data_IF_909341869478
#
_entry.id   IF_909341869478
#
_cell.length_a   1.000
_cell.length_b   1.000
_cell.length_c   1.000
_cell.angle_alpha   90.00
_cell.angle_beta   90.00
_cell.angle_gamma   90.00
#
_symmetry.space_group_name_H-M   'P 1'
#
loop_
_entity.id
_entity.type
_entity.pdbx_description
1 polymer ?
#
# COMPACT_ATOMS: atom_id res chain seq x y z
N UNK A 1 -7.93 -49.45 -35.19
CA UNK A 1 -8.40 -48.06 -35.94
C UNK A 1 -8.88 -47.28 -35.59
N UNK A 2 -9.38 -46.20 -34.65
CA UNK A 2 -10.13 -45.42 -33.85
C UNK A 2 -11.34 -44.99 -35.39
N UNK A 3 -12.43 -45.56 -35.01
CA UNK A 3 -13.47 -45.55 -36.04
C UNK A 3 -13.79 -43.83 -35.96
N UNK A 4 -13.79 -43.35 -37.18
CA UNK A 4 -14.27 -41.99 -37.66
C UNK A 4 -15.65 -42.13 -37.35
N UNK A 5 -16.06 -40.92 -36.21
CA UNK A 5 -17.04 -40.84 -36.73
C UNK A 5 -17.95 -39.97 -37.65
N UNK A 6 -19.19 -40.11 -38.25
CA UNK A 6 -19.63 -39.72 -39.27
C UNK A 6 -19.74 -38.36 -39.20
N UNK A 7 -18.76 -36.93 -40.06
CA UNK A 7 -19.02 -35.67 -39.87
C UNK A 7 -20.16 -35.38 -40.37
N UNK A 8 -21.07 -34.72 -39.93
CA UNK A 8 -22.36 -34.05 -40.30
C UNK A 8 -22.42 -33.62 -41.41
N UNK A 9 -22.32 -33.46 -42.96
CA UNK A 9 -22.41 -32.54 -43.63
C UNK A 9 -23.50 -31.43 -43.99
N UNK A 10 -23.09 -30.85 -43.77
CA UNK A 10 -23.74 -29.03 -43.77
C UNK A 10 -23.85 -28.64 -45.26
N UNK A 11 -24.72 -28.46 -45.99
CA UNK A 11 -25.25 -27.39 -47.11
C UNK A 11 -25.00 -26.17 -47.30
N UNK A 12 -25.32 -25.11 -47.61
CA UNK A 12 -25.39 -23.55 -47.95
C UNK A 12 -24.69 -22.88 -46.73
N UNK A 13 -23.16 -23.15 -45.95
CA UNK A 13 -22.26 -22.10 -45.42
C UNK A 13 -21.32 -22.33 -45.89
N UNK A 14 -20.89 -20.74 -45.68
CA UNK A 14 -19.45 -20.27 -46.48
C UNK A 14 -18.27 -21.04 -45.81
N UNK A 15 -17.67 -21.08 -47.50
CA UNK A 15 -16.12 -22.24 -46.53
C UNK A 15 -15.47 -21.30 -45.37
N UNK A 16 -15.77 -20.06 -45.95
CA UNK A 16 -14.95 -19.10 -44.65
C UNK A 16 -15.86 -18.93 -43.58
N UNK A 17 -16.81 -19.41 -42.93
CA UNK A 17 -17.73 -19.13 -42.05
C UNK A 17 -16.70 -19.62 -40.54
N UNK A 18 -16.94 -18.02 -40.01
CA UNK A 18 -16.13 -17.59 -38.65
C UNK A 18 -16.05 -18.94 -37.46
N UNK A 19 -17.38 -19.67 -37.27
CA UNK A 19 -17.12 -20.32 -36.24
C UNK A 19 -17.61 -21.83 -36.86
N UNK A 20 -16.56 -22.04 -38.10
CA UNK A 20 -16.45 -23.55 -38.41
C UNK A 20 -16.64 -24.85 -37.75
N UNK A 21 -15.30 -24.49 -36.61
CA UNK A 21 -14.95 -25.27 -36.12
C UNK A 21 -15.59 -25.42 -34.86
N UNK A 22 -16.61 -24.38 -34.22
CA UNK A 22 -17.17 -24.59 -32.98
C UNK A 22 -18.58 -25.21 -33.53
N UNK A 23 -19.26 -25.30 -34.62
CA UNK A 23 -20.00 -26.08 -35.56
C UNK A 23 -19.82 -27.02 -35.85
N UNK A 24 -18.48 -27.94 -35.89
CA UNK A 24 -18.63 -29.05 -36.18
C UNK A 24 -18.07 -29.41 -34.84
N UNK A 25 -18.03 -29.08 -34.01
CA UNK A 25 -17.54 -30.02 -32.37
C UNK A 25 -19.47 -29.77 -31.62
N UNK A 26 -19.64 -28.30 -31.84
CA UNK A 26 -21.55 -28.73 -30.98
C UNK A 26 -22.41 -29.45 -31.97
N UNK A 27 -21.93 -30.84 -33.14
CA UNK A 27 -22.99 -30.87 -34.15
C UNK A 27 -22.49 -32.44 -33.37
N UNK A 28 -21.09 -32.71 -32.93
CA UNK A 28 -20.71 -34.01 -32.51
C UNK A 28 -20.68 -34.23 -30.76
N UNK A 29 -21.62 -33.32 -30.18
CA UNK A 29 -21.99 -32.83 -28.80
C UNK A 29 -23.49 -33.44 -28.73
N UNK A 30 -23.38 -35.23 -28.10
CA UNK A 30 -24.51 -35.97 -27.92
C UNK A 30 -25.81 -35.40 -27.06
N UNK A 31 -25.34 -34.88 -26.23
CA UNK A 31 -25.94 -34.05 -24.63
C UNK A 31 -26.79 -33.31 -24.93
N UNK A 32 -25.99 -32.50 -25.71
CA UNK A 32 -26.82 -31.15 -25.96
C UNK A 32 -25.84 -30.14 -27.58
N UNK A 33 -26.54 -30.77 -28.30
CA UNK A 33 -25.91 -30.60 -29.55
C UNK A 33 -26.74 -28.76 -29.86
N UNK A 34 -25.44 -28.13 -30.65
CA UNK A 34 -26.11 -26.53 -30.83
C UNK A 34 -26.33 -25.94 -29.49
N UNK A 35 -25.48 -26.10 -28.56
CA UNK A 35 -25.52 -25.42 -27.07
C UNK A 35 -25.59 -23.70 -27.20
N UNK A 36 -26.62 -22.90 -27.11
CA UNK A 36 -26.59 -21.20 -27.02
C UNK A 36 -25.74 -20.92 -26.58
N UNK A 37 -25.03 -21.14 -25.24
CA UNK A 37 -23.76 -20.75 -24.36
C UNK A 37 -22.44 -20.90 -25.00
N UNK A 38 -22.58 -22.07 -25.93
CA UNK A 38 -20.86 -22.00 -26.07
C UNK A 38 -21.07 -21.20 -27.69
N UNK A 39 -22.39 -21.66 -28.14
CA UNK A 39 -22.49 -20.26 -29.03
C UNK A 39 -21.81 -18.78 -28.86
N UNK A 40 -22.48 -18.34 -28.03
CA UNK A 40 -22.64 -17.09 -27.34
C UNK A 40 -21.17 -16.61 -26.41
N UNK A 41 -20.56 -17.51 -25.92
CA UNK A 41 -19.16 -17.70 -25.77
C UNK A 41 -18.28 -17.02 -26.57
N UNK A 42 -18.22 -17.96 -27.99
CA UNK A 42 -17.47 -17.89 -29.40
C UNK A 42 -17.71 -16.83 -30.09
N UNK A 43 -19.08 -16.53 -30.10
CA UNK A 43 -19.55 -15.12 -31.09
C UNK A 43 -18.99 -14.31 -30.22
N UNK A 44 -18.94 -13.80 -28.67
CA UNK A 44 -18.49 -12.71 -28.06
C UNK A 44 -19.27 -11.45 -28.07
N UNK A 45 -20.58 -11.69 -28.56
CA UNK A 45 -21.44 -10.22 -28.59
C UNK A 45 -22.01 -9.88 -27.52
N UNK A 46 -23.32 -8.78 -27.92
CA UNK A 46 -24.10 -8.51 -27.01
C UNK A 46 -25.24 -9.68 -26.92
N UNK A 47 -26.09 -9.36 -25.92
CA UNK A 47 -27.61 -10.05 -25.67
C UNK A 47 -28.09 -10.57 -27.55
N UNK A 48 -28.50 -9.02 -28.24
CA UNK A 48 -29.53 -9.04 -29.21
C UNK A 48 -28.62 -9.33 -30.04
N UNK A 49 -27.26 -8.68 -30.66
CA UNK A 49 -26.39 -9.61 -31.55
C UNK A 49 -26.52 -11.18 -31.67
N UNK A 50 -26.26 -11.65 -30.31
CA UNK A 50 -25.74 -13.12 -30.01
C UNK A 50 -27.02 -13.89 -30.19
N UNK A 51 -28.43 -13.35 -30.07
CA UNK A 51 -29.53 -14.34 -30.17
C UNK A 51 -29.69 -13.87 -31.83
N UNK A 52 -29.86 -12.94 -32.52
CA UNK A 52 -29.86 -12.55 -34.08
C UNK A 52 -29.31 -13.67 -34.95
N UNK A 53 -27.78 -13.26 -34.42
CA UNK A 53 -27.01 -14.77 -35.46
C UNK A 53 -27.31 -15.92 -34.97
N UNK A 54 -27.49 -16.45 -33.60
CA UNK A 54 -28.07 -17.41 -33.34
C UNK A 54 -28.68 -18.14 -34.43
N UNK A 55 -30.15 -17.40 -33.98
CA UNK A 55 -31.45 -17.59 -34.88
C UNK A 55 -30.90 -17.89 -36.13
N UNK A 56 -30.51 -16.61 -36.69
CA UNK A 56 -29.85 -16.85 -38.41
C UNK A 56 -29.20 -18.06 -38.82
N UNK A 57 -27.95 -18.52 -37.81
CA UNK A 57 -27.92 -19.52 -37.91
C UNK A 57 -28.63 -21.04 -38.03
N UNK A 58 -29.87 -21.22 -36.98
CA UNK A 58 -30.51 -22.32 -36.86
C UNK A 58 -31.30 -21.89 -38.31
N UNK A 59 -31.53 -20.75 -38.84
CA UNK A 59 -32.87 -20.66 -40.04
C UNK A 59 -31.77 -21.48 -40.55
N UNK A 60 -30.31 -20.92 -41.02
CA UNK A 60 -29.87 -21.80 -42.46
C UNK A 60 -29.71 -23.49 -42.22
N UNK A 61 -29.57 -23.29 -40.93
CA UNK A 61 -29.09 -25.00 -41.09
C UNK A 61 -30.70 -25.68 -40.89
N UNK A 62 -31.84 -25.37 -41.04
CA UNK A 62 -33.18 -25.80 -40.99
C UNK A 62 -33.59 -25.99 -42.61
N UNK A 63 -32.48 -25.58 -43.65
CA UNK A 63 -32.95 -25.58 -44.69
C UNK A 63 -33.44 -27.46 -45.29
N UNK A 64 -34.21 -27.71 -46.36
CA UNK A 64 -34.25 -28.85 -46.57
C UNK A 64 -33.71 -29.40 -47.60
N UNK A 65 -32.76 -29.02 -48.17
CA UNK A 65 -31.55 -29.86 -48.47
C UNK A 65 -30.46 -30.45 -47.76
N UNK A 66 -30.66 -30.37 -46.17
CA UNK A 66 -29.80 -30.90 -45.48
C UNK A 66 -30.27 -32.24 -45.04
N UNK A 67 -29.43 -33.13 -44.17
CA UNK A 67 -29.94 -34.01 -43.77
C UNK A 67 -31.06 -34.15 -42.25
N UNK A 68 -31.67 -35.83 -42.65
CA UNK A 68 -32.84 -35.21 -42.00
C UNK A 68 -32.31 -35.62 -39.79
N UNK A 69 -31.08 -35.96 -39.66
CA UNK A 69 -30.25 -36.13 -38.43
C UNK A 69 -29.93 -34.56 -37.90
N UNK A 70 -29.76 -33.56 -39.29
CA UNK A 70 -28.98 -32.16 -39.12
C UNK A 70 -30.54 -31.23 -38.59
N UNK A 71 -31.27 -31.77 -39.07
CA UNK A 71 -32.86 -30.72 -39.18
C UNK A 71 -33.46 -31.25 -37.70
N UNK A 72 -32.82 -32.53 -37.40
CA UNK A 72 -33.99 -32.55 -35.75
C UNK A 72 -33.20 -31.78 -34.53
N UNK A 73 -31.81 -32.04 -34.91
CA UNK A 73 -31.13 -32.05 -33.73
C UNK A 73 -31.45 -29.60 -33.68
N UNK A 74 -31.64 -29.19 -34.82
CA UNK A 74 -31.52 -27.68 -35.01
C UNK A 74 -33.33 -27.67 -34.39
N UNK A 75 -33.92 -28.12 -34.99
CA UNK A 75 -35.69 -28.16 -34.13
C UNK A 75 -35.67 -28.27 -32.74
N UNK A 76 -35.15 -29.25 -31.85
CA UNK A 76 -34.56 -29.81 -30.67
C UNK A 76 -33.81 -28.30 -29.84
N UNK A 77 -32.95 -27.12 -30.91
CA UNK A 77 -31.81 -26.10 -30.50
C UNK A 77 -33.10 -25.27 -30.95
N UNK A 78 -33.79 -24.85 -31.29
CA UNK A 78 -34.74 -23.88 -31.88
C UNK A 78 -35.93 -23.95 -30.68
N UNK A 79 -36.39 -24.98 -30.49
CA UNK A 79 -37.34 -24.96 -29.37
C UNK A 79 -36.86 -24.95 -27.88
N UNK A 80 -35.34 -25.36 -27.94
CA UNK A 80 -34.55 -24.90 -26.30
C UNK A 80 -34.49 -23.18 -26.40
N UNK A 81 -34.29 -22.99 -27.05
CA UNK A 81 -34.02 -21.35 -27.53
C UNK A 81 -34.99 -20.21 -27.56
N UNK A 82 -36.04 -20.82 -27.88
CA UNK A 82 -37.48 -20.29 -27.96
C UNK A 82 -38.16 -20.03 -26.33
N UNK A 83 -37.50 -21.58 -25.41
CA UNK A 83 -38.30 -21.28 -24.03
C UNK A 83 -37.89 -19.95 -23.17
N UNK A 84 -36.13 -18.97 -23.38
CA UNK A 84 -35.34 -17.99 -23.33
C UNK A 84 -37.01 -16.93 -23.11
N UNK A 85 -38.12 -16.76 -23.58
CA UNK A 85 -39.55 -15.79 -23.98
C UNK A 85 -40.38 -16.06 -22.99
N UNK A 86 -40.49 -17.59 -22.84
CA UNK A 86 -41.46 -17.91 -21.69
C UNK A 86 -41.03 -17.35 -20.32
N UNK A 87 -42.27 -16.66 -19.73
CA UNK A 87 -42.14 -16.01 -18.45
C UNK A 87 -42.38 -16.80 -17.55
N UNK A 88 -41.27 -17.59 -17.31
CA UNK A 88 -41.65 -18.67 -16.36
C UNK A 88 -39.71 -18.41 -15.48
N UNK A 89 -39.86 -17.66 -15.07
CA UNK A 89 -37.99 -17.20 -14.27
C UNK A 89 -37.52 -18.09 -13.74
N UNK A 90 -38.14 -18.99 -13.15
CA UNK A 90 -37.48 -20.41 -12.40
C UNK A 90 -37.36 -21.09 -12.69
N UNK A 91 -37.27 -21.74 -13.27
CA UNK A 91 -36.94 -22.95 -13.96
C UNK A 91 -36.21 -23.72 -15.34
N UNK A 92 -35.18 -24.25 -15.78
CA UNK A 92 -34.50 -24.20 -16.86
C UNK A 92 -34.08 -23.65 -17.42
N UNK A 93 -33.91 -23.72 -18.61
CA UNK A 93 -33.09 -22.73 -19.78
C UNK A 93 -33.08 -21.30 -19.48
N UNK A 94 -34.37 -20.56 -19.44
CA UNK A 94 -34.86 -19.67 -19.22
C UNK A 94 -34.12 -18.59 -17.96
N UNK A 95 -33.94 -19.69 -17.20
CA UNK A 95 -33.00 -19.22 -16.00
C UNK A 95 -31.60 -18.96 -15.53
N UNK A 96 -30.92 -20.03 -17.12
CA UNK A 96 -29.44 -20.28 -17.02
C UNK A 96 -29.51 -19.25 -17.97
N UNK A 97 -30.15 -18.46 -18.96
CA UNK A 97 -30.10 -17.90 -20.05
C UNK A 97 -29.91 -16.32 -19.45
N UNK A 98 -31.19 -15.87 -18.18
CA UNK A 98 -31.20 -14.81 -17.75
C UNK A 98 -29.74 -14.28 -16.81
N UNK A 99 -29.23 -15.57 -16.03
CA UNK A 99 -28.18 -15.52 -15.40
C UNK A 99 -27.25 -15.13 -16.03
N UNK A 100 -27.00 -16.02 -17.16
CA UNK A 100 -25.65 -15.95 -18.35
C UNK A 100 -25.39 -14.57 -18.67
N UNK A 101 -26.52 -13.67 -19.19
CA UNK A 101 -26.29 -12.44 -19.50
C UNK A 101 -26.10 -11.38 -18.46
N UNK A 102 -26.99 -11.80 -17.41
CA UNK A 102 -27.04 -10.69 -16.38
C UNK A 102 -25.28 -10.90 -15.79
N UNK A 103 -24.91 -11.71 -15.54
CA UNK A 103 -23.50 -12.23 -14.84
C UNK A 103 -22.68 -11.39 -15.88
N UNK A 104 -22.48 -11.58 -17.59
CA UNK A 104 -21.69 -11.15 -18.57
C UNK A 104 -21.67 -9.59 -18.66
N UNK A 105 -22.84 -9.02 -18.38
CA UNK A 105 -22.94 -7.36 -18.01
C UNK A 105 -22.36 -7.01 -17.14
N UNK A 106 -22.48 -7.55 -16.25
CA UNK A 106 -21.75 -7.07 -14.59
C UNK A 106 -20.25 -7.12 -14.77
N UNK A 107 -19.45 -8.25 -15.49
CA UNK A 107 -18.41 -8.11 -16.45
C UNK A 107 -17.86 -7.19 -16.73
N UNK A 108 -19.04 -6.87 -17.95
CA UNK A 108 -18.23 -5.93 -19.10
C UNK A 108 -18.80 -4.67 -18.51
N UNK A 109 -19.49 -4.48 -17.28
CA UNK A 109 -19.55 -3.17 -16.52
C UNK A 109 -18.22 -2.79 -16.07
N UNK A 110 -17.93 -3.85 -14.97
CA UNK A 110 -16.79 -3.83 -14.23
C UNK A 110 -15.66 -3.44 -15.30
N UNK A 111 -15.14 -3.98 -15.88
CA UNK A 111 -14.13 -3.86 -17.13
C UNK A 111 -13.93 -2.12 -17.79
N UNK A 112 -15.00 -2.14 -18.10
CA UNK A 112 -15.46 -0.56 -18.31
C UNK A 112 -15.42 0.64 -17.36
N UNK A 113 -15.48 0.22 -16.08
CA UNK A 113 -15.46 1.44 -15.02
C UNK A 113 -13.73 1.22 -14.71
N UNK A 114 -13.22 -0.25 -14.74
CA UNK A 114 -11.69 0.36 -14.66
C UNK A 114 -10.94 0.94 -15.74
N UNK A 115 -11.25 1.00 -16.88
CA UNK A 115 -10.28 1.03 -18.27
C UNK A 115 -11.03 2.85 -17.59
N UNK A 116 -12.44 3.59 -17.45
CA UNK A 116 -12.32 4.82 -17.35
C UNK A 116 -11.71 5.37 -16.03
N UNK A 117 -11.26 4.67 -15.37
CA UNK A 117 -10.81 4.92 -13.99
C UNK A 117 -9.21 5.05 -14.59
N UNK A 118 -8.51 4.34 -15.04
CA UNK A 118 -7.22 4.51 -15.52
C UNK A 118 -7.08 5.61 -16.14
N UNK A 119 -8.17 5.60 -17.65
CA UNK A 119 -8.15 7.13 -18.30
C UNK A 119 -8.23 8.28 -17.25
N UNK A 120 -8.68 8.52 -16.31
CA UNK A 120 -9.24 8.96 -15.53
C UNK A 120 -7.84 9.73 -14.54
N UNK A 121 -7.02 8.82 -14.28
CA UNK A 121 -6.11 8.87 -13.42
C UNK A 121 -5.07 9.78 -14.22
N UNK A 122 -4.79 9.24 -15.89
CA UNK A 122 -3.58 9.53 -16.73
C UNK A 122 -3.89 10.97 -16.79
N UNK A 123 -5.04 11.45 -17.05
CA UNK A 123 -5.36 12.83 -17.39
C UNK A 123 -5.13 13.78 -15.75
N UNK A 124 -5.56 13.07 -14.91
CA UNK A 124 -5.19 14.18 -13.58
C UNK A 124 -3.69 14.15 -13.74
N UNK A 125 -2.77 13.30 -13.80
CA UNK A 125 -1.56 13.31 -13.99
C UNK A 125 -1.06 14.47 -14.96
N UNK A 126 -1.17 14.82 -16.13
CA UNK A 126 -1.19 15.26 -17.15
C UNK A 126 -1.52 16.78 -16.33
N UNK A 127 -2.64 17.41 -16.43
CA UNK A 127 -2.92 18.23 -15.84
C UNK A 127 -1.97 18.78 -14.55
N UNK A 128 -1.77 17.83 -13.52
CA UNK A 128 -0.78 18.18 -12.11
C UNK A 128 0.44 18.47 -12.58
N UNK A 129 1.16 17.79 -14.25
CA UNK A 129 2.67 18.04 -14.49
C UNK A 129 2.21 19.06 -15.15
N UNK A 130 1.41 19.97 -16.24
CA UNK A 130 1.46 20.80 -16.61
C UNK A 130 1.32 21.81 -15.45
N UNK A 131 0.51 21.62 -14.35
CA UNK A 131 0.35 23.46 -13.07
C UNK A 131 1.54 23.29 -12.94
N UNK A 132 2.94 22.31 -12.63
CA UNK A 132 3.94 22.30 -12.20
C UNK A 132 4.91 22.83 -12.96
N UNK A 133 4.98 23.13 -14.32
CA UNK A 133 5.68 23.15 -14.99
C UNK A 133 5.28 24.92 -15.29
N UNK A 134 4.26 25.38 -15.01
CA UNK A 134 3.51 27.04 -15.03
C UNK A 134 4.17 27.39 -13.94
N UNK A 135 3.94 27.15 -12.53
CA UNK A 135 4.24 27.51 -11.23
C UNK A 135 6.21 27.56 -10.97
N UNK A 136 6.81 26.66 -12.24
CA UNK A 136 8.40 26.43 -12.60
C UNK A 136 9.01 27.76 -13.11
N UNK A 137 8.11 28.60 -13.92
CA UNK A 137 8.59 29.38 -14.95
C UNK A 137 8.39 30.96 -14.04
N UNK A 138 7.18 30.92 -12.97
CA UNK A 138 7.15 31.84 -12.03
C UNK A 138 7.83 32.19 -11.32
N UNK A 139 8.92 31.00 -10.77
CA UNK A 139 9.62 31.51 -10.02
C UNK A 139 11.34 31.64 -10.06
N UNK A 140 11.51 32.12 -11.26
CA UNK A 140 13.03 32.41 -11.65
C UNK A 140 12.83 33.93 -12.20
N UNK A 141 12.26 34.79 -10.86
CA UNK A 141 12.03 36.25 -11.62
C UNK A 141 12.28 36.97 -9.92
N UNK A 142 12.21 36.31 -9.11
CA UNK A 142 12.42 37.02 -7.48
C UNK A 142 13.29 36.44 -6.57
N UNK A 143 14.51 36.83 -5.96
CA UNK A 143 15.66 36.34 -5.20
C UNK A 143 16.29 37.70 -4.70
N UNK A 144 16.50 38.39 -3.69
CA UNK A 144 17.67 39.29 -2.69
C UNK A 144 16.86 39.35 -1.71
N UNK A 145 17.59 38.59 -0.56
CA UNK A 145 17.85 39.84 0.53
C UNK A 145 17.96 38.69 2.01
N UNK A 146 18.99 38.46 2.41
CA UNK A 146 19.29 37.81 3.63
C UNK A 146 19.86 39.21 4.81
N UNK A 147 19.29 38.86 5.74
CA UNK A 147 19.84 39.37 7.03
C UNK A 147 19.42 38.67 8.37
N UNK A 148 20.27 38.61 9.31
CA UNK A 148 19.95 37.79 10.77
C UNK A 148 21.04 38.27 11.44
N UNK A 149 20.93 39.05 12.54
CA UNK A 149 22.35 38.85 13.64
C UNK A 149 21.74 38.61 15.21
N UNK A 150 21.91 37.84 15.55
CA UNK A 150 21.80 37.32 17.13
C UNK A 150 22.39 37.94 18.42
N UNK A 151 21.73 38.11 19.24
CA UNK A 151 22.47 38.06 20.41
C UNK A 151 22.02 37.12 21.70
N UNK A 152 22.56 36.35 21.90
CA UNK A 152 22.42 35.24 23.48
C UNK A 152 23.61 35.70 24.60
N UNK A 153 23.32 35.74 25.51
CA UNK A 153 24.07 36.12 26.97
C UNK A 153 23.68 34.49 27.83
N UNK A 154 24.85 33.94 28.11
CA UNK A 154 25.46 33.09 29.40
C UNK A 154 24.72 32.64 30.70
N UNK A 155 25.10 31.44 31.29
CA UNK A 155 25.13 30.97 33.02
C UNK A 155 23.91 29.87 32.85
N UNK A 156 24.34 29.33 33.92
CA UNK A 156 25.03 28.42 34.57
C UNK A 156 24.49 27.85 35.92
N UNK A 157 25.21 26.93 36.66
CA UNK A 157 25.29 25.61 37.15
C UNK A 157 24.58 25.78 38.50
N UNK A 158 23.79 24.35 39.01
CA UNK A 158 24.09 23.79 40.58
C UNK A 158 23.18 23.15 41.38
N UNK A 159 22.50 22.11 41.66
CA UNK A 159 23.34 21.45 43.37
C UNK A 159 21.90 21.30 43.92
N UNK A 160 21.21 19.68 44.49
CA UNK A 160 21.26 18.97 45.40
C UNK A 160 20.36 18.92 46.07
N UNK A 161 19.96 17.92 46.87
CA UNK A 161 19.22 17.05 47.54
C UNK A 161 17.55 16.49 48.49
N UNK A 162 17.21 14.97 48.68
CA UNK A 162 17.40 14.32 49.94
C UNK A 162 15.63 14.03 50.32
N UNK A 163 15.84 12.53 49.64
CA UNK A 163 15.44 11.59 51.11
C UNK A 163 13.53 11.20 50.81
N UNK A 164 13.40 9.55 50.74
CA UNK A 164 12.18 8.81 51.85
C UNK A 164 10.52 9.35 51.76
N UNK A 165 9.66 8.53 51.57
CA UNK A 165 9.43 6.94 51.61
C UNK A 165 8.07 6.19 50.95
N UNK A 166 8.22 5.37 50.66
CA UNK A 166 7.57 4.10 50.29
C UNK A 166 5.60 3.99 50.10
N UNK A 167 5.16 3.41 49.10
CA UNK A 167 4.37 2.14 49.52
C UNK A 167 4.60 1.72 47.73
N UNK A 168 3.76 0.51 47.54
CA UNK A 168 4.28 -0.21 46.69
C UNK A 168 3.66 0.06 45.00
N UNK A 169 2.56 0.95 44.79
CA UNK A 169 2.26 1.83 43.71
C UNK A 169 2.89 2.94 43.44
N UNK A 170 3.64 3.67 44.44
CA UNK A 170 5.07 4.73 44.47
C UNK A 170 6.35 4.40 43.32
N UNK A 171 6.49 2.85 43.72
CA UNK A 171 8.05 2.63 44.12
C UNK A 171 8.16 2.52 42.08
N UNK A 172 7.42 2.37 40.88
CA UNK A 172 7.21 2.10 39.72
C UNK A 172 7.51 3.51 39.37
N UNK A 173 6.43 4.34 39.69
CA UNK A 173 6.27 5.56 39.30
C UNK A 173 7.38 6.73 39.47
N UNK A 174 7.65 6.40 40.58
CA UNK A 174 8.81 7.14 41.11
C UNK A 174 10.68 6.19 40.31
N UNK A 175 10.73 5.22 40.24
CA UNK A 175 11.48 4.53 39.93
C UNK A 175 11.76 5.36 37.97
N UNK A 176 10.91 5.49 37.74
CA UNK A 176 10.27 6.11 36.09
C UNK A 176 11.07 7.13 36.16
N UNK A 177 10.31 8.24 36.93
CA UNK A 177 10.98 9.64 37.10
C UNK A 177 12.39 9.51 37.28
N UNK A 178 12.99 8.60 38.40
CA UNK A 178 14.65 8.85 38.28
C UNK A 178 15.17 8.37 36.96
N UNK A 179 14.83 7.48 36.41
CA UNK A 179 15.58 7.05 34.99
C UNK A 179 14.74 8.15 33.84
N UNK A 180 13.80 9.23 34.14
CA UNK A 180 13.12 10.14 33.03
C UNK A 180 14.42 11.43 33.49
N UNK A 181 14.74 11.73 34.87
CA UNK A 181 15.75 12.57 35.37
C UNK A 181 17.27 12.02 34.47
N UNK A 182 17.52 10.81 34.48
CA UNK A 182 19.28 10.34 33.98
C UNK A 182 18.74 10.33 32.78
N UNK A 183 17.92 10.32 31.70
CA UNK A 183 17.77 10.16 30.41
C UNK A 183 17.95 11.69 29.75
N UNK A 184 17.30 12.22 30.50
CA UNK A 184 17.31 13.84 29.87
C UNK A 184 18.56 14.52 30.14
N UNK A 185 19.87 13.83 30.83
CA UNK A 185 21.06 14.25 31.17
C UNK A 185 21.82 13.55 30.02
N UNK A 186 21.41 12.41 29.18
CA UNK A 186 22.10 11.82 28.06
C UNK A 186 22.39 12.23 27.00
N UNK A 187 23.46 12.89 26.31
CA UNK A 187 23.67 13.61 25.48
C UNK A 187 23.29 12.91 23.80
N UNK A 188 23.08 11.63 24.15
CA UNK A 188 22.90 10.46 22.89
C UNK A 188 21.27 10.60 22.88
N UNK A 189 20.92 10.94 24.18
CA UNK A 189 18.91 10.52 24.25
C UNK A 189 18.52 12.04 23.39
N UNK A 190 18.00 12.12 22.16
CA UNK A 190 17.51 12.67 21.11
C UNK A 190 15.72 13.43 22.13
N UNK A 191 15.19 12.78 22.93
CA UNK A 191 13.82 13.23 23.32
C UNK A 191 13.88 13.24 24.82
N UNK A 192 14.70 12.44 25.87
CA UNK A 192 14.60 12.30 27.06
C UNK A 192 14.52 13.45 27.88
N UNK A 193 15.03 14.71 27.25
CA UNK A 193 14.48 16.10 27.95
C UNK A 193 12.74 16.52 27.22
N UNK A 194 12.46 15.51 26.47
CA UNK A 194 10.85 15.96 26.73
C UNK A 194 9.84 14.98 27.69
N UNK A 195 10.40 14.89 28.34
CA UNK A 195 10.17 13.62 29.09
C UNK A 195 9.76 12.49 28.67
N UNK A 196 10.23 11.66 27.64
CA UNK A 196 9.99 10.87 27.33
C UNK A 196 11.28 9.27 27.19
N UNK A 197 10.58 8.42 27.30
CA UNK A 197 11.83 7.06 27.74
C UNK A 197 12.18 6.57 26.40
N UNK A 198 13.17 6.82 25.95
CA UNK A 198 13.55 6.17 24.32
C UNK A 198 14.13 4.72 24.48
N UNK A 199 13.03 4.22 23.70
CA UNK A 199 13.03 2.52 23.91
C UNK A 199 14.26 2.06 22.50
N UNK A 200 15.14 2.76 21.87
CA UNK A 200 16.33 2.64 20.66
C UNK A 200 17.35 3.27 21.79
N UNK A 201 17.59 3.23 22.94
CA UNK A 201 18.44 3.81 23.74
C UNK A 201 18.96 2.79 24.46
N UNK A 202 20.14 1.52 24.10
CA UNK A 202 20.57 0.80 24.91
C UNK A 202 20.75 1.21 26.46
N UNK A 203 21.26 2.56 27.00
CA UNK A 203 21.20 2.74 28.11
C UNK A 203 20.12 3.15 28.98
N UNK A 204 18.93 3.28 28.02
CA UNK A 204 17.44 3.25 28.27
C UNK A 204 16.68 2.08 29.04
N UNK A 205 17.00 1.06 28.07
CA UNK A 205 16.74 0.01 28.34
C UNK A 205 17.70 -0.80 29.09
N UNK A 206 18.97 -0.68 29.56
CA UNK A 206 19.13 -0.96 30.86
C UNK A 206 19.22 -0.40 32.30
N UNK A 207 18.67 0.81 31.95
CA UNK A 207 18.26 1.60 33.18
C UNK A 207 16.54 0.90 33.50
N UNK A 208 15.75 0.86 32.88
CA UNK A 208 14.66 0.28 33.04
C UNK A 208 14.38 -1.37 33.73
N UNK A 209 15.31 -2.34 33.36
CA UNK A 209 15.62 -4.02 33.31
C UNK A 209 16.21 -3.65 34.54
N UNK A 210 17.13 -2.57 35.19
CA UNK A 210 17.78 -2.38 36.38
C UNK A 210 16.59 -2.14 37.67
N UNK A 211 15.53 -1.32 37.32
CA UNK A 211 14.60 -0.56 38.18
C UNK A 211 13.41 -1.00 38.22
N UNK A 212 13.03 -1.38 37.23
CA UNK A 212 11.37 -2.25 36.95
C UNK A 212 11.47 -3.45 37.91
N UNK A 213 10.02 -4.33 37.73
CA UNK A 213 10.31 -5.59 37.95
C UNK A 213 10.28 -6.06 36.78
N UNK A 214 10.41 -7.59 36.68
CA UNK A 214 10.20 -8.26 35.20
C UNK A 214 9.31 -8.00 34.35
N UNK A 215 7.97 -8.35 35.46
CA UNK A 215 6.24 -8.11 34.95
C UNK A 215 6.37 -6.65 34.02
N UNK A 216 6.91 -5.18 35.14
CA UNK A 216 6.79 -4.26 34.28
C UNK A 216 7.12 -3.93 32.94
N UNK A 217 8.80 -4.66 32.97
CA UNK A 217 9.37 -3.87 32.36
C UNK A 217 9.08 -5.09 30.64
N UNK A 218 8.33 -6.08 31.06
CA UNK A 218 7.57 -7.12 29.98
C UNK A 218 6.72 -6.30 29.56
N UNK A 219 5.95 -5.81 30.38
CA UNK A 219 4.26 -5.01 30.26
C UNK A 219 4.78 -4.36 28.83
N UNK A 220 5.66 -3.07 29.20
CA UNK A 220 6.47 -1.88 28.43
C UNK A 220 7.16 -2.99 26.78
N UNK A 221 7.39 -3.32 27.09
CA UNK A 221 7.76 -4.33 25.68
C UNK A 221 6.98 -5.12 24.81
N UNK A 222 6.02 -5.62 25.20
CA UNK A 222 4.60 -6.03 24.92
C UNK A 222 3.97 -4.93 24.35
N UNK A 223 3.67 -3.92 24.81
CA UNK A 223 2.60 -2.15 24.80
C UNK A 223 3.58 -1.95 23.70
N UNK A 224 5.14 -1.60 23.02
CA UNK A 224 5.60 -1.19 22.15
C UNK A 224 6.07 -2.35 20.80
N UNK A 225 5.31 -3.81 21.61
CA UNK A 225 5.30 -5.09 19.99
C UNK A 225 4.77 -4.34 18.91
N UNK A 226 4.94 -4.46 17.79
CA UNK A 226 3.80 -4.37 16.52
C UNK A 226 3.73 -6.09 16.00
N UNK A 227 2.55 -6.23 15.34
CA UNK A 227 1.59 -6.98 15.52
C UNK A 227 2.42 -8.05 14.36
N UNK A 228 2.17 -9.71 15.03
CA UNK A 228 2.44 -10.18 13.61
C UNK A 228 2.04 -10.33 12.11
N UNK A 229 2.88 -10.55 11.25
CA UNK A 229 1.87 -10.72 10.16
C UNK A 229 2.17 -11.84 9.00
N UNK A 230 1.41 -11.89 8.51
CA UNK A 230 2.00 -13.61 7.58
C UNK A 230 1.97 -12.77 6.46
N UNK A 231 2.90 -12.74 5.75
CA UNK A 231 3.52 -12.42 4.21
C UNK A 231 2.88 -13.41 3.34
N UNK A 232 2.38 -13.16 2.31
CA UNK A 232 1.91 -13.95 1.06
C UNK A 232 3.01 -14.58 0.58
N UNK A 233 2.35 -15.67 0.11
CA UNK A 233 3.68 -16.94 -0.38
C UNK A 233 4.28 -16.57 -1.67
N UNK A 234 3.65 -15.11 -2.10
CA UNK A 234 4.32 -14.72 -3.47
C UNK A 234 5.43 -13.42 -2.37
N UNK A 235 5.07 -12.60 -1.76
CA UNK A 235 6.00 -11.93 -0.83
C UNK A 235 7.19 -12.95 -0.39
N UNK A 236 6.84 -14.01 -0.26
CA UNK A 236 8.11 -14.52 0.72
C UNK A 236 9.06 -15.17 -0.43
N UNK A 237 8.43 -15.84 -1.49
CA UNK A 237 9.11 -16.26 -2.63
C UNK A 237 9.94 -15.07 -3.11
N UNK A 238 9.22 -13.67 -3.05
CA UNK A 238 10.04 -12.93 -3.61
C UNK A 238 11.56 -12.27 -2.91
N UNK A 239 11.03 -12.00 -1.91
CA UNK A 239 12.37 -11.97 -0.56
C UNK A 239 13.31 -12.46 -0.57
N UNK A 240 13.08 -14.10 -0.72
CA UNK A 240 14.23 -14.94 -0.26
C UNK A 240 14.82 -15.22 -2.07
N UNK A 241 14.00 -15.15 -3.18
CA UNK A 241 15.17 -14.97 -4.49
C UNK A 241 15.86 -13.96 -4.18
N UNK A 242 15.23 -12.47 -4.01
CA UNK A 242 16.16 -10.91 -3.75
C UNK A 242 17.32 -11.56 -2.76
N UNK A 243 16.69 -11.76 -1.75
CA UNK A 243 18.15 -11.94 -0.47
C UNK A 243 19.22 -12.56 -1.13
N UNK A 244 18.73 -13.45 -1.87
CA UNK A 244 20.11 -14.44 -2.53
C UNK A 244 20.87 -14.13 -3.56
N UNK A 245 20.02 -13.04 -4.11
CA UNK A 245 20.72 -12.50 -5.52
C UNK A 245 22.15 -12.10 -5.30
N UNK A 246 22.67 -12.29 -6.83
CA UNK A 246 24.12 -11.14 -6.54
C UNK A 246 23.85 -9.86 -6.43
N UNK A 247 24.71 -9.34 -5.80
CA UNK A 247 25.13 -8.06 -5.77
C UNK A 247 25.76 -6.80 -6.95
N UNK A 248 24.29 -7.51 -8.07
CA UNK A 248 24.28 -6.19 -8.97
C UNK A 248 23.04 -6.03 -9.43
N UNK A 249 22.70 -4.94 -9.88
CA UNK A 249 21.56 -3.91 -10.55
C UNK A 249 20.81 -5.30 -11.43
N UNK A 250 21.28 -5.76 -12.17
CA UNK A 250 21.11 -6.35 -13.44
C UNK A 250 20.59 -8.03 -13.01
N UNK A 251 21.41 -8.29 -12.29
CA UNK A 251 21.25 -9.76 -11.53
C UNK A 251 19.35 -9.80 -10.39
N UNK A 252 19.79 -8.47 -9.80
CA UNK A 252 18.29 -8.17 -9.04
C UNK A 252 16.96 -7.61 -10.22
N UNK A 253 17.51 -7.24 -11.04
CA UNK A 253 16.32 -7.00 -12.06
C UNK A 253 15.89 -8.42 -12.42
N UNK A 254 16.97 -9.17 -13.02
CA UNK A 254 16.56 -10.98 -14.13
C UNK A 254 15.50 -11.51 -12.77
N UNK A 255 15.56 -11.50 -11.84
CA UNK A 255 15.01 -11.80 -10.17
C UNK A 255 13.18 -11.23 -10.49
N UNK A 256 13.74 -9.62 -10.53
CA UNK A 256 12.04 -9.41 -10.93
C UNK A 256 11.40 -9.84 -12.10
N UNK A 257 12.10 -10.02 -13.16
CA UNK A 257 11.33 -11.01 -14.23
C UNK A 257 10.87 -11.65 -13.78
N UNK A 258 11.43 -12.82 -13.10
CA UNK A 258 11.46 -14.11 -13.46
C UNK A 258 10.06 -14.61 -11.88
N UNK A 259 10.50 -13.94 -11.03
CA UNK A 259 9.41 -13.88 -9.85
C UNK A 259 8.45 -12.84 -9.29
N UNK A 260 8.60 -12.03 -9.95
CA UNK A 260 7.73 -10.84 -9.67
C UNK A 260 6.40 -10.85 -10.97
N UNK A 261 5.65 -9.59 -10.79
CA UNK A 261 4.07 -9.69 -11.07
C UNK A 261 3.62 -10.71 -12.50
N UNK A 262 3.12 -11.58 -11.66
CA UNK A 262 2.28 -13.36 -12.13
C UNK A 262 1.00 -12.62 -12.74
N UNK A 263 0.61 -13.55 -14.05
CA UNK A 263 -0.72 -12.69 -14.43
C UNK A 263 -2.17 -12.63 -13.47
N UNK A 264 -2.17 -13.60 -12.55
CA UNK A 264 -2.82 -13.65 -11.40
C UNK A 264 -2.66 -12.66 -10.33
N UNK A 265 -1.49 -11.54 -10.17
CA UNK A 265 -1.90 -10.52 -9.43
C UNK A 265 -2.93 -9.77 -8.84
N UNK A 266 -3.33 -9.68 -7.39
CA UNK A 266 -4.23 -8.90 -7.90
C UNK A 266 -3.71 -7.74 -6.59
N UNK A 267 -3.45 -6.09 -6.59
CA UNK A 267 -2.67 -5.21 -5.88
C UNK A 267 -3.45 -5.40 -4.19
N UNK A 268 -4.87 -5.33 -4.15
CA UNK A 268 -4.85 -5.60 -2.57
C UNK A 268 -4.43 -7.23 -1.90
N UNK A 269 -4.72 -7.97 -2.62
CA UNK A 269 -4.50 -9.62 -2.05
C UNK A 269 -2.36 -10.06 -1.55
N UNK A 270 -2.34 -9.21 -2.82
CA UNK A 270 -0.74 -9.54 -2.56
C UNK A 270 -0.38 -8.12 -2.41
N UNK A 271 -0.60 -6.77 -1.59
CA UNK A 271 -0.06 -6.14 -1.49
C UNK A 271 1.43 -6.00 -0.91
N UNK A 272 1.66 -6.82 -0.22
CA UNK A 272 3.08 -7.39 0.23
C UNK A 272 3.84 -7.43 -0.99
N UNK A 273 3.70 -8.02 -2.31
CA UNK A 273 4.41 -8.55 -3.17
C UNK A 273 4.73 -7.36 -3.73
N UNK A 274 3.15 -6.22 -3.80
CA UNK A 274 3.48 -5.29 -4.77
C UNK A 274 4.55 -4.23 -3.82
N UNK A 275 4.13 -4.00 -2.62
CA UNK A 275 5.43 -3.17 -2.05
C UNK A 275 6.93 -3.31 -2.10
N UNK A 276 6.97 -4.70 -2.49
CA UNK A 276 8.42 -5.11 -2.72
C UNK A 276 8.60 -4.68 -4.00
N UNK A 277 8.17 -5.32 -4.56
CA UNK A 277 8.24 -5.21 -6.60
C UNK A 277 8.48 -3.79 -7.03
N UNK A 278 7.54 -3.21 -6.09
CA UNK A 278 7.45 -1.56 -6.54
C UNK A 278 8.46 -0.67 -6.38
N UNK A 279 9.26 -0.72 -4.94
CA UNK A 279 10.16 -0.40 -4.17
C UNK A 279 11.48 -0.69 -5.03
N UNK A 280 12.03 -2.01 -4.78
CA UNK A 280 12.86 -2.91 -5.37
C UNK A 280 13.30 -2.10 -6.72
N UNK A 281 12.23 -2.24 -7.88
CA UNK A 281 12.22 -1.54 -9.06
C UNK A 281 12.19 0.04 -9.09
N UNK A 282 11.91 0.64 -8.23
CA UNK A 282 12.17 2.25 -8.23
C UNK A 282 13.59 2.44 -7.86
N UNK A 283 14.09 1.55 -6.70
CA UNK A 283 15.46 1.54 -6.58
C UNK A 283 16.45 1.43 -7.47
N UNK A 284 16.50 0.68 -8.22
CA UNK A 284 17.16 -0.08 -9.63
C UNK A 284 17.23 1.19 -10.33
N UNK A 285 16.08 1.31 -11.07
CA UNK A 285 15.92 2.47 -11.38
C UNK A 285 16.76 3.38 -11.18
N UNK A 286 16.81 4.49 -10.27
CA UNK A 286 17.20 5.53 -9.32
C UNK A 286 19.14 4.77 -9.62
N UNK A 287 19.09 3.19 -9.00
CA UNK A 287 20.63 3.49 -9.73
C UNK A 287 21.09 2.77 -10.99
N UNK A 288 20.50 2.97 -11.72
CA UNK A 288 20.65 2.38 -13.28
C UNK A 288 20.73 3.94 -13.81
N UNK A 289 20.17 4.98 -12.92
CA UNK A 289 19.83 6.25 -13.61
C UNK A 289 21.38 6.55 -13.90
N UNK A 290 21.58 7.66 -15.10
CA UNK A 290 22.72 8.14 -15.45
C UNK A 290 23.02 9.60 -14.08
N UNK A 291 22.02 10.45 -13.85
CA UNK A 291 21.78 11.07 -12.75
C UNK A 291 20.87 10.89 -11.67
N UNK A 292 21.44 10.07 -10.81
CA UNK A 292 20.73 9.62 -9.55
C UNK A 292 20.41 10.71 -8.35
N UNK A 293 19.46 11.03 -8.28
CA UNK A 293 18.93 12.34 -7.34
C UNK A 293 19.63 11.99 -5.84
N UNK A 294 19.46 10.57 -5.59
CA UNK A 294 19.73 10.34 -4.06
C UNK A 294 21.36 10.43 -3.84
N UNK A 295 22.64 10.43 -4.77
CA UNK A 295 23.71 10.79 -4.77
C UNK A 295 24.15 12.30 -4.71
N UNK A 296 23.31 13.19 -5.11
CA UNK A 296 23.35 14.53 -5.13
C UNK A 296 23.47 15.22 -4.01
N UNK A 297 23.98 16.59 -3.89
CA UNK A 297 23.19 17.15 -3.13
C UNK A 297 22.19 17.63 -3.08
N UNK A 298 20.93 17.52 -2.37
CA UNK A 298 19.33 17.57 -2.67
C UNK A 298 18.80 18.32 -1.72
N UNK A 299 18.38 19.29 -1.65
CA UNK A 299 17.36 19.75 -0.76
C UNK A 299 16.28 18.56 -0.34
N UNK A 300 15.79 19.24 1.03
CA UNK A 300 14.80 18.13 1.91
C UNK A 300 13.53 17.65 0.96
N UNK A 301 12.57 18.71 0.22
CA UNK A 301 11.80 18.50 -0.37
C UNK A 301 12.10 17.18 -1.33
N UNK A 302 13.07 17.88 -2.41
CA UNK A 302 13.51 17.06 -3.52
C UNK A 302 14.24 15.84 -3.53
N UNK A 303 14.38 15.34 -2.20
CA UNK A 303 15.08 14.46 -1.54
C UNK A 303 13.79 13.10 -1.26
N UNK A 304 12.63 13.86 -0.55
CA UNK A 304 11.72 13.39 -0.04
C UNK A 304 11.04 12.56 -0.84
N UNK A 305 10.52 13.11 -2.20
CA UNK A 305 10.20 13.18 -3.56
C UNK A 305 10.25 11.27 -3.96
N UNK A 306 11.31 11.43 -4.18
CA UNK A 306 12.19 10.44 -4.59
C UNK A 306 12.49 8.35 -3.84
N UNK A 307 12.14 9.04 -1.82
CA UNK A 307 12.58 8.14 -0.93
C UNK A 307 10.94 8.04 0.03
N UNK A 308 11.32 9.11 0.66
CA UNK A 308 10.15 8.74 1.79
C UNK A 308 8.59 8.65 1.55
N UNK A 309 8.28 9.84 0.57
CA UNK A 309 6.95 10.23 -0.01
C UNK A 309 6.33 8.95 -1.03
N UNK A 310 7.59 8.30 -1.82
CA UNK A 310 7.02 7.18 -2.84
C UNK A 310 6.83 5.85 -1.80
N UNK A 311 7.81 5.50 -0.94
CA UNK A 311 7.81 4.73 0.10
C UNK A 311 6.16 4.24 0.39
N UNK A 312 6.07 5.42 1.04
CA UNK A 312 4.95 5.40 2.07
C UNK A 312 3.98 5.28 1.26
N UNK A 313 3.35 6.05 -0.14
CA UNK A 313 2.51 6.21 -0.75
C UNK A 313 2.35 4.24 -1.41
N UNK A 314 3.18 4.03 -1.72
CA UNK A 314 3.20 2.57 -1.90
C UNK A 314 2.83 1.60 -0.70
N UNK A 315 2.89 1.49 0.19
CA UNK A 315 2.89 0.85 1.93
C UNK A 315 1.59 1.22 1.82
N UNK A 316 0.79 2.32 1.47
CA UNK A 316 -0.21 2.17 1.73
C UNK A 316 -1.53 2.25 1.12
N UNK A 317 -0.92 2.35 -0.39
CA UNK A 317 -2.02 1.65 -1.49
C UNK A 317 -3.11 1.09 -1.72
N UNK A 318 -2.79 -0.47 -0.75
CA UNK A 318 -3.71 -0.93 -1.01
C UNK A 318 -5.00 -1.01 0.49
N UNK A 319 -4.50 0.37 0.64
CA UNK A 319 -5.48 1.38 2.08
C UNK A 319 -5.81 2.35 2.28
N UNK A 320 -6.17 3.09 0.87
CA UNK A 320 -6.22 4.10 0.58
C UNK A 320 -8.08 4.47 0.39
N UNK A 321 -8.71 3.21 0.50
CA UNK A 321 -9.79 3.72 1.38
C UNK A 321 -10.42 3.34 2.89
N UNK A 322 -8.84 3.47 3.47
CA UNK A 322 -8.79 3.52 4.50
C UNK A 322 -8.20 4.87 5.20
N UNK A 323 -7.05 4.82 4.61
CA UNK A 323 -6.69 6.02 5.02
C UNK A 323 -6.03 6.77 4.26
N UNK A 324 -5.61 8.17 4.14
CA UNK A 324 -5.25 9.36 2.58
C UNK A 324 -3.89 10.37 3.67
N UNK A 325 -2.75 10.05 2.43
CA UNK A 325 -2.07 11.38 2.96
C UNK A 325 -2.41 12.30 2.50
N UNK A 326 -1.96 13.69 3.42
CA UNK A 326 -1.53 14.94 2.89
C UNK A 326 -0.11 15.44 3.06
N UNK A 327 0.47 15.49 2.00
CA UNK A 327 1.69 15.64 1.83
C UNK A 327 2.00 17.47 1.75
N UNK A 328 2.94 18.01 2.14
CA UNK A 328 3.91 19.08 2.37
C UNK A 328 2.61 20.06 2.84
N UNK A 329 3.24 20.91 3.91
CA UNK A 329 3.11 22.46 4.42
C UNK A 329 1.37 22.05 5.23
N UNK A 330 1.01 21.04 5.00
CA UNK A 330 -0.46 20.81 5.64
C UNK A 330 -0.52 21.20 7.01
N UNK A 331 -1.21 22.07 7.39
CA UNK A 331 -1.95 21.92 9.04
C UNK A 331 -2.76 21.42 9.72
N UNK A 332 -2.15 20.49 10.45
CA UNK A 332 -3.30 19.76 10.90
C UNK A 332 -3.61 20.17 12.65
N UNK A 333 -4.97 20.27 12.55
CA UNK A 333 -6.00 21.10 13.58
C UNK A 333 -5.56 20.96 15.21
N UNK A 334 -4.92 19.59 15.50
CA UNK A 334 -4.58 18.98 17.01
C UNK A 334 -3.20 19.56 17.27
N UNK A 335 -2.24 19.87 15.88
CA UNK A 335 -0.83 20.02 16.52
C UNK A 335 -0.54 21.68 16.63
N UNK A 336 -1.15 22.76 17.39
CA UNK A 336 -0.76 23.67 17.51
C UNK A 336 -0.79 24.45 16.24
N UNK A 337 -1.66 24.40 15.21
CA UNK A 337 -1.33 25.07 13.66
C UNK A 337 0.04 24.62 13.09
N UNK A 338 0.87 23.60 13.49
CA UNK A 338 2.03 23.56 12.98
C UNK A 338 1.55 22.92 11.51
N UNK A 339 2.81 23.25 10.40
CA UNK A 339 3.06 22.87 9.23
C UNK A 339 3.52 21.28 9.64
N UNK A 340 3.07 20.38 8.55
CA UNK A 340 3.77 18.89 8.47
C UNK A 340 4.07 18.90 7.16
N UNK A 341 5.38 18.18 6.89
CA UNK A 341 5.30 17.89 5.28
C UNK A 341 4.75 16.16 5.29
N UNK A 342 3.70 15.83 6.09
CA UNK A 342 3.21 14.66 5.59
C UNK A 342 2.31 14.19 6.90
N UNK A 343 0.68 14.29 6.56
CA UNK A 343 -0.16 13.16 7.92
C UNK A 343 -0.69 12.27 6.80
N UNK A 344 -0.71 11.57 7.59
CA UNK A 344 -1.95 10.42 7.51
C UNK A 344 -3.06 10.55 8.35
N UNK A 345 -3.98 10.65 7.65
CA UNK A 345 -5.67 11.01 7.93
C UNK A 345 -6.77 9.19 7.40
N UNK A 346 -7.34 9.21 8.26
CA UNK A 346 -8.59 8.70 8.35
C UNK A 346 -9.21 8.99 7.12
N UNK A 347 -9.54 8.51 6.23
CA UNK A 347 -10.33 8.90 4.82
C UNK A 347 -11.72 9.75 5.62
N UNK A 348 -12.53 9.25 6.52
CA UNK A 348 -13.77 9.44 6.69
C UNK A 348 -13.85 10.20 7.81
N UNK A 349 -13.18 10.40 8.21
CA UNK A 349 -12.64 11.46 9.35
C UNK A 349 -11.39 11.72 9.96
N UNK A 350 -11.36 12.99 8.72
CA UNK A 350 -9.48 13.95 8.71
C UNK A 350 -9.76 14.56 9.93
N UNK A 351 -10.07 14.24 10.83
CA UNK A 351 -10.09 14.74 12.39
C UNK A 351 -8.93 14.10 12.73
N UNK A 352 -8.45 12.96 12.82
CA UNK A 352 -7.44 11.63 13.28
C UNK A 352 -6.29 11.55 12.30
N UNK A 353 -5.19 11.61 12.95
CA UNK A 353 -3.94 11.25 12.01
C UNK A 353 -2.91 10.09 13.03
N UNK A 354 -3.47 9.16 12.41
CA UNK A 354 -2.44 7.69 13.20
C UNK A 354 -0.60 8.37 13.19
N UNK A 355 -0.44 8.90 11.81
CA UNK A 355 0.59 9.13 11.39
C UNK A 355 1.75 10.45 11.48
N UNK A 356 2.52 11.18 11.85
CA UNK A 356 3.15 12.38 11.18
C UNK A 356 4.20 11.52 10.95
N UNK A 357 4.88 12.84 9.70
CA UNK A 357 5.64 12.45 9.23
C UNK A 357 6.92 14.23 8.64
N UNK A 358 8.17 14.25 9.16
CA UNK A 358 8.75 15.18 9.41
C UNK A 358 10.27 15.09 8.49
N UNK A 359 10.68 15.91 7.36
CA UNK A 359 11.75 15.89 6.42
C UNK A 359 12.84 16.48 7.23
N UNK A 360 13.45 16.21 8.07
CA UNK A 360 14.90 16.33 9.06
C UNK A 360 15.82 17.11 8.60
N UNK A 361 15.54 17.00 6.84
CA UNK A 361 17.34 17.48 6.15
C UNK A 361 17.52 16.80 5.16
N UNK A 362 17.92 17.25 3.98
CA UNK A 362 17.86 16.76 2.82
C UNK A 362 19.34 16.10 2.70
N UNK A 363 19.43 15.22 1.67
CA UNK A 363 21.02 14.78 1.48
C UNK A 363 21.95 15.38 1.54
N UNK A 364 23.34 15.40 1.48
CA UNK A 364 23.80 16.54 2.26
C UNK A 364 23.69 17.83 2.28
N UNK A 365 22.88 18.50 2.67
CA UNK A 365 22.26 19.45 2.78
C UNK A 365 21.19 19.89 3.85
N UNK A 366 21.56 20.91 4.34
CA UNK A 366 20.89 20.98 5.93
C UNK A 366 21.10 19.96 6.57
N UNK A 367 21.89 18.94 6.59
CA UNK A 367 21.66 17.44 7.10
C UNK A 367 22.77 17.70 8.74
N UNK A 368 22.78 18.49 9.26
CA UNK A 368 23.31 18.45 10.70
C UNK A 368 22.66 18.17 11.99
N UNK A 369 23.68 17.79 13.23
CA UNK A 369 22.74 16.73 13.86
C UNK A 369 21.66 17.84 14.69
N UNK A 370 22.39 19.03 15.12
CA UNK A 370 21.73 20.12 15.83
C UNK A 370 19.95 20.52 14.70
N UNK A 371 20.17 20.03 13.36
CA UNK A 371 19.20 20.26 12.62
C UNK A 371 17.87 19.39 13.25
N UNK A 372 19.02 17.85 12.40
CA UNK A 372 17.97 16.51 13.31
C UNK A 372 17.35 16.97 14.97
N UNK A 373 18.27 16.95 15.45
CA UNK A 373 18.04 17.17 16.94
C UNK A 373 16.31 18.32 17.28
N UNK A 374 16.87 19.29 16.74
CA UNK A 374 15.80 20.13 16.71
C UNK A 374 14.36 19.77 16.00
N UNK A 375 14.10 19.17 14.91
CA UNK A 375 13.27 18.66 14.17
C UNK A 375 12.59 17.09 15.00
N UNK A 376 13.68 16.75 15.23
CA UNK A 376 13.02 15.45 16.61
C UNK A 376 12.33 15.81 17.70
N UNK A 377 12.58 17.19 18.16
CA UNK A 377 12.20 17.81 19.55
C UNK A 377 10.78 18.21 19.02
N UNK A 378 10.76 19.21 17.92
CA UNK A 378 9.47 19.73 17.19
C UNK A 378 8.90 18.86 17.15
N UNK A 379 9.18 17.21 16.33
CA UNK A 379 7.78 16.12 15.74
C UNK A 379 7.06 15.46 17.48
N UNK A 380 8.06 15.34 18.61
CA UNK A 380 7.60 14.75 19.29
C UNK A 380 6.65 15.04 20.23
N UNK A 381 7.72 16.77 20.50
CA UNK A 381 6.07 18.04 21.69
C UNK A 381 5.15 17.65 21.32
N UNK A 382 5.08 17.70 19.71
CA UNK A 382 3.32 18.12 18.80
C UNK A 382 2.98 16.51 18.97
N UNK A 383 3.76 15.04 18.77
CA UNK A 383 2.88 14.01 19.14
C UNK A 383 2.35 14.13 20.40
N UNK A 384 3.03 14.79 21.38
CA UNK A 384 3.01 14.04 22.88
C UNK A 384 1.22 15.28 23.13
N UNK A 385 1.09 16.11 22.15
CA UNK A 385 0.10 17.19 22.14
C UNK A 385 -1.15 16.40 21.60
N UNK A 386 -1.06 15.56 20.57
CA UNK A 386 -1.58 15.13 19.75
C UNK A 386 -2.45 13.73 20.49
N UNK A 387 -1.47 13.39 20.97
CA UNK A 387 -1.52 11.91 21.94
C UNK A 387 -2.64 12.13 23.12
N UNK A 388 -2.10 13.57 24.28
CA UNK A 388 -3.09 13.93 24.93
C UNK A 388 -4.09 14.39 24.49
N UNK A 389 -4.63 14.54 23.57
CA UNK A 389 -5.79 15.36 22.86
C UNK A 389 -6.51 14.10 22.68
N UNK A 390 -6.45 12.69 22.73
CA UNK A 390 -7.07 11.68 21.83
C UNK A 390 -8.19 11.40 23.51
N UNK A 391 -9.37 11.05 22.92
CA UNK A 391 -10.31 10.49 23.86
C UNK A 391 -9.37 9.28 24.75
N UNK A 392 -10.31 9.03 25.92
CA UNK A 392 -9.92 7.98 26.76
C UNK A 392 -10.50 6.40 26.28
N UNK A 393 -11.27 6.24 25.27
CA UNK A 393 -11.93 5.15 24.29
C UNK A 393 -10.91 4.84 23.69
N UNK A 394 -9.92 5.75 23.33
CA UNK A 394 -8.53 5.15 22.15
C UNK A 394 -7.37 4.84 22.64
N UNK A 395 -6.68 4.14 22.08
CA UNK A 395 -5.28 3.57 22.44
C UNK A 395 -4.13 4.73 22.43
N UNK A 396 -3.71 5.64 23.17
CA UNK A 396 -2.48 6.46 23.34
C UNK A 396 -1.48 6.45 22.99
N UNK A 397 -1.69 6.05 21.35
CA UNK A 397 -0.36 5.49 20.58
C UNK A 397 -0.74 7.06 19.16
N UNK A 398 0.70 6.83 18.83
CA UNK A 398 0.98 8.01 17.54
C UNK A 398 2.07 7.27 16.93
N UNK A 399 2.43 6.74 15.47
CA UNK A 399 3.26 6.41 14.46
C UNK A 399 3.92 7.73 13.82
N UNK A 400 5.26 7.91 13.52
CA UNK A 400 5.71 8.45 13.22
C UNK A 400 6.65 8.36 12.09
N UNK A 401 6.99 8.97 10.75
CA UNK A 401 8.28 8.61 10.17
C UNK A 401 9.00 9.61 9.65
N UNK A 402 10.23 9.55 9.76
CA UNK A 402 11.39 10.48 9.83
C UNK A 402 12.69 10.33 8.39
N UNK A 403 12.40 10.98 8.04
CA UNK A 403 13.69 11.41 6.69
C UNK A 403 14.83 12.85 7.29
N UNK A 404 15.83 11.51 6.91
CA UNK A 404 17.14 12.61 7.54
C UNK A 404 18.46 11.96 6.60
N UNK A 405 18.85 12.65 6.02
CA UNK A 405 20.07 12.23 5.19
C UNK A 405 20.10 10.86 4.79
N UNK A 406 18.74 10.82 3.67
CA UNK A 406 18.31 9.40 3.07
C UNK A 406 18.34 8.32 4.33
N UNK A 407 18.15 8.57 4.80
CA UNK A 407 18.10 7.25 6.41
C UNK A 407 16.30 7.93 6.23
N UNK A 408 15.31 6.69 6.75
CA UNK A 408 14.13 6.60 6.89
C UNK A 408 13.99 6.17 8.23
N UNK A 409 13.32 6.42 9.15
CA UNK A 409 13.30 5.86 10.47
C UNK A 409 11.09 5.47 10.51
N UNK A 410 11.15 4.86 11.11
CA UNK A 410 9.49 4.42 11.11
C UNK A 410 9.69 4.04 12.86
N UNK A 411 8.50 4.86 13.37
CA UNK A 411 8.81 5.26 14.90
C UNK A 411 7.27 5.43 15.35
N UNK A 412 7.41 5.16 16.65
CA UNK A 412 5.98 5.27 17.60
C UNK A 412 6.33 6.08 18.98
N UNK A 413 5.21 7.20 19.47
CA UNK A 413 5.13 7.20 20.89
C UNK A 413 3.88 6.85 21.04
N UNK A 414 3.95 6.39 22.16
CA UNK A 414 2.58 5.53 22.91
C UNK A 414 3.09 6.07 25.02
N UNK A 415 1.91 6.04 25.35
CA UNK A 415 1.76 6.07 26.93
C UNK A 415 1.52 4.86 27.54
N UNK A 416 2.23 4.92 28.05
CA UNK A 416 2.16 3.44 29.16
C UNK A 416 2.42 3.75 30.52
N UNK A 417 1.49 3.36 32.02
CA UNK A 417 1.14 3.88 33.24
C UNK A 417 2.33 5.56 33.30
N UNK A 418 1.18 6.44 32.23
CA UNK A 418 1.61 7.95 32.44
C UNK A 418 2.53 8.36 32.02
N UNK A 419 3.42 7.57 31.49
CA UNK A 419 4.98 7.98 31.11
C UNK A 419 4.72 8.12 29.16
N UNK A 420 5.53 8.54 28.61
CA UNK A 420 5.98 8.84 27.23
C UNK A 420 6.95 7.70 27.01
N UNK A 421 6.88 6.99 25.57
CA UNK A 421 7.77 6.01 25.30
C UNK A 421 8.03 6.08 23.76
N UNK A 422 8.95 6.57 23.66
CA UNK A 422 9.46 6.19 22.13
C UNK A 422 9.93 4.72 21.76
N UNK A 423 9.74 4.40 20.50
CA UNK A 423 10.07 2.98 20.11
C UNK A 423 10.59 3.19 18.56
N UNK A 424 11.75 2.94 17.99
CA UNK A 424 12.16 3.02 16.86
C UNK A 424 12.23 1.50 16.46
N UNK A 425 11.34 1.46 15.36
CA UNK A 425 10.94 -0.07 15.14
C UNK A 425 11.63 -0.57 13.97
N UNK A 426 11.93 0.61 12.66
CA UNK A 426 12.89 -0.19 11.86
C UNK A 426 13.45 1.38 11.20
N UNK A 427 15.05 1.26 10.60
CA UNK A 427 15.65 1.83 10.18
C UNK A 427 16.35 1.45 8.91
N UNK A 428 16.55 2.27 7.24
CA UNK A 428 16.69 2.28 6.40
C UNK A 428 17.30 3.31 5.95
N UNK A 429 18.53 3.05 5.10
CA UNK A 429 19.37 3.68 4.18
C UNK A 429 18.82 3.70 3.19
N UNK A 430 18.14 4.69 2.31
CA UNK A 430 17.65 5.15 0.70
C UNK A 430 18.80 3.96 0.10
N UNK A 431 18.40 2.90 -0.95
CA UNK A 431 19.06 2.27 -1.75
C UNK A 431 20.12 2.94 -2.50
N UNK A 432 21.14 3.54 -2.56
CA UNK A 432 21.84 3.99 -4.29
C UNK A 432 23.36 2.71 -4.35
N UNK A 433 22.92 1.65 -3.76
CA UNK A 433 23.75 0.32 -4.10
C UNK A 433 22.86 -1.13 -3.85
N UNK A 434 23.38 -2.05 -4.90
CA UNK A 434 22.95 -3.21 -4.60
C UNK A 434 22.58 -3.56 -3.33
N UNK A 435 23.70 -3.65 -2.18
CA UNK A 435 23.95 -3.68 -0.48
C UNK A 435 23.27 -2.84 -0.08
N UNK A 436 23.02 -2.28 -0.18
CA UNK A 436 22.04 -1.41 0.53
C UNK A 436 20.48 -1.59 0.37
N UNK A 437 20.21 -2.04 -1.12
CA UNK A 437 19.08 -2.45 -1.58
C UNK A 437 18.23 -3.92 -1.09
N UNK A 438 19.80 -5.10 -1.00
CA UNK A 438 19.66 -6.19 0.16
C UNK A 438 18.91 -5.48 1.19
N UNK A 439 19.97 -4.95 2.29
CA UNK A 439 19.91 -4.27 3.49
C UNK A 439 18.29 -3.95 3.51
N UNK A 440 17.92 -2.90 2.58
CA UNK A 440 16.46 -2.46 2.63
C UNK A 440 15.21 -3.39 2.77
N UNK A 441 15.38 -4.77 1.64
CA UNK A 441 14.46 -5.73 1.55
C UNK A 441 14.63 -6.71 2.73
N UNK A 442 15.34 -6.69 3.76
CA UNK A 442 15.44 -7.41 4.95
C UNK A 442 14.76 -6.67 5.79
N UNK A 443 14.08 -5.37 5.96
CA UNK A 443 13.46 -4.80 6.65
C UNK A 443 12.30 -4.86 6.22
N UNK A 444 11.73 -5.11 5.22
CA UNK A 444 10.63 -5.17 4.47
C UNK A 444 9.68 -5.43 5.14
N UNK A 445 9.50 -6.74 6.26
CA UNK A 445 8.48 -7.31 7.15
C UNK A 445 8.35 -6.62 8.02
N UNK A 446 9.19 -5.79 8.71
CA UNK A 446 9.08 -4.79 9.55
C UNK A 446 8.71 -3.49 9.41
N UNK A 447 8.20 -3.23 8.39
CA UNK A 447 7.52 -2.01 7.47
C UNK A 447 6.56 -2.14 7.27
N UNK A 448 5.92 -3.51 7.45
CA UNK A 448 4.49 -4.09 6.26
C UNK A 448 4.52 -4.25 8.17
N UNK A 449 4.92 -4.97 9.38
CA UNK A 449 4.30 -5.10 10.34
C UNK A 449 4.07 -3.35 11.25
N UNK A 450 4.89 -2.38 11.38
CA UNK A 450 4.67 -0.78 11.27
C UNK A 450 3.29 -0.39 10.57
N UNK A 451 3.12 -0.59 8.92
CA UNK A 451 1.47 -0.05 8.49
C UNK A 451 0.89 -1.15 9.15
N UNK A 452 1.12 -2.24 9.32
CA UNK A 452 -0.41 -3.23 9.94
C UNK A 452 -0.85 -2.55 11.11
N UNK A 453 0.19 -2.58 11.75
CA UNK A 453 -0.08 -1.84 13.44
C UNK A 453 -0.92 -0.23 13.19
N UNK A 454 -0.29 0.27 12.16
CA UNK A 454 -1.41 2.02 12.04
C UNK A 454 -2.45 1.78 11.04
N UNK A 455 -3.13 0.55 10.78
CA UNK A 455 -4.33 0.01 9.87
C UNK A 455 -5.30 0.03 10.71
N UNK A 456 -4.92 -0.92 11.93
CA UNK A 456 -5.51 -1.35 13.08
C UNK A 456 -5.63 -0.15 13.90
N UNK A 457 -4.64 0.57 14.41
CA UNK A 457 -5.20 1.78 15.16
C UNK A 457 -6.17 2.64 14.28
N UNK A 458 -6.16 2.83 12.92
CA UNK A 458 -7.19 3.32 12.36
C UNK A 458 -8.34 3.27 12.64
N UNK A 459 -8.34 1.77 12.87
CA UNK A 459 -9.78 1.16 12.66
C UNK A 459 -10.66 1.47 14.15
N UNK A 460 -9.57 1.81 15.36
CA UNK A 460 -9.85 1.66 16.42
C UNK A 460 -10.74 3.03 16.84
N UNK A 461 -10.23 3.85 15.57
CA UNK A 461 -11.17 5.86 15.58
C UNK A 461 -12.26 5.43 14.92
N UNK A 462 -13.38 4.52 15.05
CA UNK A 462 -14.77 3.98 15.14
C UNK A 462 -15.42 4.71 16.15
N UNK A 463 -15.61 5.40 16.77
CA UNK A 463 -16.82 6.67 17.55
C UNK A 463 -17.53 7.45 16.82
#
# INVERSE_FOLDING_TARGET
>A
MPKTIPQIRISGLSANYAFKDWLQQALQDESDPLNYFSFANIFNGNENATNAHYSDLLNLLSNKRQSKKLIHLVEKAKSKFEKRKKNKEHLGFSKDYGAYWTNRRRESSKATIQERQSETIIRLNDITCQSIEKLAQENQAGVSIYDTKNNAVDIGSSSNNIINTSNPVMATEQSLEEILSLAAELSSDKVGRLGILDLGSDTVVSMLQGHLSQEDYSEIIEHASLPDIELTAYAQELIFALCRSKLATVSIRSILYQVGFKQSFNLVLNHDANFIETTVRHFLDLMDSPNNPLKQATGERAACIHTIIYIMNQLFLANNDLVAFEWIENEYCQTSRCKWDGVLLKVNNKKVSPVLIEFSGGTKVNNTINKESSDINKLYSNMMNVVASLPSSVSKKLFCARFHDGKICLEELFVHKRKYYRKIHTSFRCPTTPRLLIEYIKQITKILQWKEAIVNLTLEFEE
#
